data_IF_190170327778
#
_entry.id   IF_190170327778
#
_cell.length_a   1.000
_cell.length_b   1.000
_cell.length_c   1.000
_cell.angle_alpha   90.00
_cell.angle_beta   90.00
_cell.angle_gamma   90.00
#
_symmetry.space_group_name_H-M   'P 1'
#
loop_
_entity.id
_entity.type
_entity.pdbx_description
1 polymer ?
#
# COMPACT_ATOMS: atom_id res chain seq x y z
N UNK A 1 -13.95 37.09 2.47
CA UNK A 1 -13.96 37.67 3.84
C UNK A 1 -13.78 35.85 3.52
N UNK A 2 -12.80 35.17 3.68
CA UNK A 2 -12.54 33.61 4.18
C UNK A 2 -12.56 33.22 5.66
N UNK A 3 -13.42 33.01 6.55
CA UNK A 3 -13.28 31.79 7.96
C UNK A 3 -12.41 30.74 7.76
N UNK A 4 -11.11 31.45 8.60
CA UNK A 4 -10.07 30.54 8.93
C UNK A 4 -10.85 29.41 9.85
N UNK A 5 -11.30 28.32 9.63
CA UNK A 5 -11.94 27.31 10.29
C UNK A 5 -10.51 26.50 11.38
N UNK A 6 -10.63 27.26 12.58
CA UNK A 6 -9.37 26.57 13.53
C UNK A 6 -9.49 25.55 13.73
N UNK A 7 -8.52 24.61 13.06
CA UNK A 7 -8.25 23.24 13.64
C UNK A 7 -8.41 22.80 15.20
N UNK A 8 -9.66 22.19 15.96
CA UNK A 8 -9.62 21.70 16.89
C UNK A 8 -8.10 21.22 17.52
N UNK A 9 -7.62 21.19 18.73
CA UNK A 9 -6.67 21.00 18.84
C UNK A 9 -6.46 19.43 18.63
N UNK A 10 -6.08 18.66 18.28
CA UNK A 10 -5.70 17.29 18.53
C UNK A 10 -5.82 16.93 20.30
N UNK A 11 -7.39 16.20 20.34
CA UNK A 11 -6.58 15.73 21.54
C UNK A 11 -5.36 14.65 22.02
N UNK A 12 -4.70 15.55 22.40
CA UNK A 12 -3.36 14.69 23.08
C UNK A 12 -4.02 13.62 23.76
N UNK A 13 -3.65 11.99 23.23
CA UNK A 13 -4.09 10.81 23.36
C UNK A 13 -3.20 10.79 24.91
N UNK A 14 -3.69 11.12 25.98
CA UNK A 14 -2.59 10.89 27.67
C UNK A 14 -2.52 9.38 27.82
N UNK A 15 -1.67 9.04 27.11
CA UNK A 15 -1.13 7.24 27.04
C UNK A 15 -1.73 7.24 28.53
N UNK A 16 -2.26 6.13 28.94
CA UNK A 16 -2.81 5.87 29.94
C UNK A 16 -1.25 5.16 31.06
N UNK A 17 -1.35 6.55 32.28
CA UNK A 17 -0.16 6.63 32.93
C UNK A 17 -0.19 4.98 33.61
N UNK A 18 -1.14 3.93 33.56
CA UNK A 18 -0.94 2.93 34.26
C UNK A 18 -0.68 1.68 33.55
N UNK A 19 0.41 0.90 33.95
CA UNK A 19 0.88 0.02 33.34
C UNK A 19 -0.31 -1.07 32.92
N UNK A 20 0.16 -1.45 31.63
CA UNK A 20 -0.51 -2.73 31.83
C UNK A 20 -0.84 -4.06 32.57
N UNK A 21 -1.67 -4.78 32.63
CA UNK A 21 -1.96 -5.90 33.48
C UNK A 21 -0.27 -6.99 32.64
N UNK A 22 0.40 -7.67 33.89
CA UNK A 22 1.28 -8.45 33.22
C UNK A 22 0.90 -9.19 32.44
N UNK A 23 -0.47 -9.97 31.99
CA UNK A 23 -0.46 -11.04 30.84
C UNK A 23 -1.00 -10.45 29.59
N UNK A 24 -0.85 -8.84 29.67
CA UNK A 24 -0.91 -7.62 28.10
C UNK A 24 0.81 -7.47 28.29
N UNK A 25 1.74 -7.41 29.12
CA UNK A 25 3.15 -6.70 28.96
C UNK A 25 3.87 -7.41 27.81
N UNK A 26 3.76 -8.43 27.02
CA UNK A 26 4.31 -9.37 26.25
C UNK A 26 3.95 -8.93 24.80
N UNK A 27 2.38 -8.47 24.42
CA UNK A 27 1.85 -8.18 22.88
C UNK A 27 2.78 -7.24 22.63
N UNK A 28 3.58 -5.99 22.83
CA UNK A 28 4.47 -5.37 22.23
C UNK A 28 5.36 -6.03 21.49
N UNK A 29 5.82 -7.54 22.03
CA UNK A 29 6.61 -7.41 21.43
C UNK A 29 6.64 -9.05 20.15
N UNK A 30 5.01 -9.11 19.92
CA UNK A 30 4.41 -10.20 19.21
C UNK A 30 4.63 -9.49 18.31
N UNK A 31 5.48 -10.49 17.07
CA UNK A 31 5.76 -10.43 15.53
C UNK A 31 4.74 -9.61 14.76
N UNK A 32 3.29 -10.40 14.71
CA UNK A 32 2.18 -9.59 14.44
C UNK A 32 2.24 -8.07 14.58
N UNK A 33 2.23 -7.59 15.49
CA UNK A 33 2.31 -6.79 15.83
C UNK A 33 3.52 -5.54 15.54
N UNK A 34 4.52 -6.09 16.02
CA UNK A 34 5.38 -4.93 15.29
C UNK A 34 5.59 -5.17 13.73
N UNK A 35 5.28 -6.14 12.83
CA UNK A 35 5.03 -6.20 11.71
C UNK A 35 3.62 -5.10 11.00
N UNK A 36 2.46 -5.34 11.96
CA UNK A 36 1.16 -4.12 11.84
C UNK A 36 2.06 -2.93 11.92
N UNK A 37 2.57 -2.38 13.15
CA UNK A 37 3.28 -1.10 13.37
C UNK A 37 3.98 -0.84 12.09
N UNK A 38 5.33 -1.46 11.60
CA UNK A 38 6.14 -1.47 10.79
C UNK A 38 5.33 -1.16 9.26
N UNK A 39 4.35 -1.46 8.97
CA UNK A 39 3.64 -1.44 7.72
C UNK A 39 2.90 -0.42 7.74
N UNK A 40 2.25 -0.06 8.86
CA UNK A 40 1.57 1.23 9.23
C UNK A 40 2.78 2.16 8.99
N UNK A 41 3.78 2.52 9.63
CA UNK A 41 4.47 3.62 9.89
C UNK A 41 5.19 3.54 7.95
N UNK A 42 5.13 2.97 7.07
CA UNK A 42 5.50 2.76 5.93
C UNK A 42 4.45 3.34 4.95
N UNK A 43 3.18 2.73 5.29
CA UNK A 43 1.85 3.18 4.49
C UNK A 43 1.94 4.67 4.95
N UNK A 44 1.85 4.96 6.25
CA UNK A 44 1.70 6.35 6.11
C UNK A 44 2.60 7.51 5.38
N UNK A 45 3.89 6.99 5.30
CA UNK A 45 5.11 8.05 4.73
C UNK A 45 4.05 7.93 3.32
N UNK A 46 4.08 7.14 2.90
CA UNK A 46 3.53 7.04 1.16
C UNK A 46 2.30 7.49 1.35
N UNK A 47 1.14 7.26 1.88
CA UNK A 47 -0.11 7.84 1.92
C UNK A 47 0.63 10.03 1.77
N UNK A 48 1.37 10.39 2.76
CA UNK A 48 1.71 11.74 2.35
C UNK A 48 2.23 12.20 1.41
N UNK A 49 2.88 11.01 0.61
CA UNK A 49 3.39 11.76 -0.59
C UNK A 49 2.45 10.91 -1.73
N UNK A 50 1.36 10.36 -1.87
CA UNK A 50 0.51 10.42 -2.95
C UNK A 50 -0.53 11.25 -2.56
N UNK A 51 -1.04 11.86 -1.60
CA UNK A 51 -2.05 12.93 -1.32
C UNK A 51 -1.41 14.18 -2.40
N UNK A 52 -0.25 14.64 -2.23
CA UNK A 52 -0.43 15.49 -3.48
C UNK A 52 -0.71 15.10 -5.05
N UNK A 53 -1.18 13.67 -5.19
CA UNK A 53 -1.39 13.74 -6.64
C UNK A 53 -2.57 13.28 -6.69
N UNK A 54 -3.55 13.48 -5.82
CA UNK A 54 -4.89 12.87 -6.00
C UNK A 54 -5.32 12.20 -5.97
N UNK A 55 -4.39 10.49 -5.67
CA UNK A 55 -4.48 9.09 -5.80
C UNK A 55 -4.31 8.73 -4.45
N UNK A 56 -5.32 7.73 -4.24
CA UNK A 56 -5.14 7.02 -2.52
C UNK A 56 -4.42 5.74 -2.77
N UNK A 57 -3.67 5.35 -1.68
CA UNK A 57 -3.82 4.03 -1.58
C UNK A 57 -3.97 2.79 -2.69
N UNK A 58 -4.72 2.49 -2.67
CA UNK A 58 -5.84 1.55 -3.87
C UNK A 58 -5.32 1.98 -4.97
N UNK A 59 -5.78 2.73 -5.21
CA UNK A 59 -4.61 3.52 -6.93
C UNK A 59 -3.91 2.97 -7.36
N UNK A 60 -2.88 3.33 -5.71
CA UNK A 60 -1.14 3.11 -5.88
C UNK A 60 -1.09 1.44 -6.53
N UNK A 61 -1.27 0.67 -5.58
CA UNK A 61 -1.13 -0.75 -6.21
C UNK A 61 -1.77 -1.42 -6.96
N UNK A 62 -3.22 -0.71 -7.52
CA UNK A 62 -3.42 -1.27 -8.80
C UNK A 62 -2.82 -0.90 -9.97
N UNK A 63 -2.09 0.50 -9.70
CA UNK A 63 -1.93 0.86 -11.36
C UNK A 63 -0.02 -0.05 -10.95
N UNK A 64 0.80 -0.33 -9.85
CA UNK A 64 1.85 -1.11 -9.82
C UNK A 64 1.55 -2.37 -10.10
N UNK A 65 0.22 -3.12 -10.00
CA UNK A 65 0.31 -4.84 -10.00
C UNK A 65 0.06 -4.51 -11.65
N UNK A 66 -0.81 -3.55 -12.32
CA UNK A 66 -1.41 -3.62 -14.28
C UNK A 66 0.08 -3.46 -15.12
N UNK A 67 1.00 -2.39 -14.12
CA UNK A 67 2.16 -2.07 -14.68
C UNK A 67 3.18 -3.28 -14.77
N UNK A 68 3.08 -4.10 -13.85
CA UNK A 68 4.07 -5.10 -13.77
C UNK A 68 3.49 -6.30 -14.87
N UNK A 69 2.02 -6.82 -14.57
CA UNK A 69 1.41 -7.47 -15.19
C UNK A 69 0.14 -7.15 -15.85
N UNK A 70 0.23 -6.48 -17.21
CA UNK A 70 -0.90 -5.95 -17.70
C UNK A 70 -2.15 -6.81 -18.30
N UNK A 71 -2.81 -5.91 -18.84
CA UNK A 71 -4.38 -6.48 -19.40
C UNK A 71 -4.85 -8.20 -18.83
N UNK A 72 -5.22 -7.36 -17.11
CA UNK A 72 -6.13 -8.57 -15.76
C UNK A 72 -7.14 -8.39 -16.10
N UNK A 73 -7.97 -9.18 -15.01
CA UNK A 73 -9.05 -9.75 -14.78
C UNK A 73 -9.44 -8.84 -14.11
N UNK A 74 -10.74 -8.42 -13.24
CA UNK A 74 -10.54 -7.78 -11.86
C UNK A 74 -10.54 -9.08 -10.49
N UNK A 75 -10.84 -10.14 -10.99
CA UNK A 75 -10.46 -11.41 -10.23
C UNK A 75 -9.18 -11.37 -9.93
N UNK A 76 -8.43 -11.41 -10.74
CA UNK A 76 -6.92 -11.36 -10.78
C UNK A 76 -6.31 -10.06 -10.37
N UNK A 77 -6.75 -8.62 -10.63
CA UNK A 77 -6.15 -8.21 -9.78
C UNK A 77 -6.62 -8.22 -8.15
N UNK A 78 -7.22 -8.63 -8.22
CA UNK A 78 -8.26 -8.86 -6.55
C UNK A 78 -7.18 -9.96 -6.18
N UNK A 79 -6.65 -10.82 -6.72
CA UNK A 79 -5.76 -11.59 -5.86
C UNK A 79 -4.42 -11.14 -5.20
N UNK A 80 -3.97 -10.32 -6.68
CA UNK A 80 -2.92 -9.53 -6.73
C UNK A 80 -2.71 -8.51 -5.42
N UNK A 81 -3.76 -8.07 -5.15
CA UNK A 81 -3.71 -7.08 -3.86
C UNK A 81 -4.25 -7.86 -3.32
N UNK A 82 -4.52 -8.99 -2.38
CA UNK A 82 -5.30 -9.20 -1.76
C UNK A 82 -4.66 -9.06 -0.27
N UNK A 83 -3.49 -9.17 0.10
CA UNK A 83 -2.29 -9.05 0.90
C UNK A 83 -2.61 -7.70 1.65
N UNK A 84 -2.82 -6.63 0.75
CA UNK A 84 -3.52 -5.39 1.12
C UNK A 84 -5.08 -5.16 2.15
N UNK A 85 -5.56 -5.95 1.91
CA UNK A 85 -7.16 -6.18 2.78
C UNK A 85 -8.12 -5.54 1.88
N UNK A 86 -7.44 -4.64 0.97
CA UNK A 86 -8.48 -3.81 0.15
C UNK A 86 -9.04 -5.07 -0.74
N UNK A 87 -10.32 -4.48 -1.30
CA UNK A 87 -10.81 -5.10 -2.37
C UNK A 87 -11.07 -4.03 -3.43
N UNK A 88 -10.82 -4.40 -4.82
CA UNK A 88 -11.07 -3.93 -5.85
C UNK A 88 -12.23 -4.08 -6.53
N UNK A 89 -13.03 -2.74 -6.12
CA UNK A 89 -14.03 -3.24 -7.24
C UNK A 89 -14.42 -2.34 -8.67
N UNK A 90 -15.46 -2.80 -9.46
CA UNK A 90 -15.59 -2.35 -10.44
C UNK A 90 -15.80 -1.09 -10.56
N UNK A 91 -16.50 -0.52 -9.76
CA UNK A 91 -16.74 1.12 -9.90
C UNK A 91 -15.21 1.85 -9.09
N UNK A 92 -14.35 1.04 -8.68
CA UNK A 92 -13.01 1.91 -8.38
C UNK A 92 -11.97 1.90 -9.78
N UNK A 93 -12.43 0.77 -10.62
CA UNK A 93 -12.11 0.37 -11.99
C UNK A 93 -12.07 1.75 -12.85
N UNK A 94 -13.29 1.78 -12.85
CA UNK A 94 -14.45 2.64 -14.15
C UNK A 94 -14.20 4.32 -13.39
N UNK A 95 -13.88 4.55 -12.23
CA UNK A 95 -13.12 5.50 -11.79
C UNK A 95 -11.68 5.68 -12.54
N UNK A 96 -10.98 4.58 -12.27
CA UNK A 96 -9.75 5.19 -12.62
C UNK A 96 -9.55 5.13 -14.13
N UNK A 97 -11.22 4.66 -14.92
CA UNK A 97 -10.97 5.32 -16.42
C UNK A 97 -11.21 6.30 -16.93
N UNK A 98 -12.55 6.95 -15.84
CA UNK A 98 -12.56 8.15 -15.99
C UNK A 98 -11.34 9.35 -15.83
N UNK A 99 -10.36 8.60 -14.91
CA UNK A 99 -9.18 9.60 -14.81
C UNK A 99 -7.82 9.39 -15.81
N UNK A 100 -8.61 8.52 -16.70
CA UNK A 100 -7.83 8.17 -18.09
C UNK A 100 -6.16 7.57 -17.79
N UNK A 101 -6.19 6.81 -16.65
CA UNK A 101 -5.75 5.86 -16.13
C UNK A 101 -5.65 4.28 -16.63
N UNK A 102 -6.83 3.69 -16.29
CA UNK A 102 -7.00 2.19 -17.14
C UNK A 102 -7.60 2.13 -18.06
N UNK A 103 -8.19 1.97 -19.42
CA UNK A 103 -9.18 1.17 -19.95
C UNK A 103 -9.71 -0.14 -19.63
N UNK A 104 -10.49 -0.49 -19.78
CA UNK A 104 -11.58 -1.06 -19.82
C UNK A 104 -11.99 -2.24 -20.91
N UNK A 105 -11.54 -3.00 -21.62
CA UNK A 105 -11.64 -3.50 -22.51
C UNK A 105 -12.63 -4.96 -22.74
N UNK A 106 -13.57 -5.54 -23.63
CA UNK A 106 -13.93 -6.82 -23.45
C UNK A 106 -15.63 -6.27 -22.93
N UNK A 107 -16.56 -7.42 -23.05
CA UNK A 107 -17.86 -7.33 -22.68
C UNK A 107 -17.88 -7.51 -21.17
N UNK A 108 -19.49 -6.86 -20.80
CA UNK A 108 -19.99 -7.16 -19.33
C UNK A 108 -19.59 -8.83 -18.97
N UNK A 109 -18.70 -8.69 -17.88
CA UNK A 109 -18.79 -10.27 -17.21
C UNK A 109 -17.31 -10.63 -17.81
N UNK A 110 -16.66 -10.61 -19.04
CA UNK A 110 -15.40 -10.84 -19.32
C UNK A 110 -14.64 -9.48 -19.21
N UNK A 111 -14.85 -8.85 -18.43
CA UNK A 111 -13.97 -7.27 -18.89
C UNK A 111 -12.46 -7.85 -17.86
N UNK A 112 -11.54 -6.54 -19.21
CA UNK A 112 -9.92 -6.78 -19.07
C UNK A 112 -10.02 -5.55 -18.93
N UNK A 113 -8.44 -5.28 -17.55
CA UNK A 113 -8.44 -3.80 -17.57
C UNK A 113 -6.82 -3.61 -18.14
N UNK A 114 -6.24 -2.63 -18.44
CA UNK A 114 -5.17 -2.47 -18.88
C UNK A 114 -4.53 -1.01 -18.54
N UNK A 115 -3.11 -0.71 -18.55
CA UNK A 115 -2.99 0.70 -18.35
C UNK A 115 -2.87 1.36 -19.61
N UNK A 116 -3.55 3.15 -19.72
CA UNK A 116 -3.13 3.60 -20.62
C UNK A 116 -1.94 4.22 -20.62
N UNK A 117 -1.16 5.09 -21.60
CA UNK A 117 0.29 5.70 -21.68
C UNK A 117 0.11 6.65 -20.26
N UNK A 118 -0.99 7.34 -19.90
CA UNK A 118 -1.04 8.13 -18.82
C UNK A 118 -0.74 7.58 -17.67
N UNK A 119 -1.67 6.28 -17.58
CA UNK A 119 -1.85 5.27 -16.48
C UNK A 119 0.17 4.60 -16.12
N UNK A 120 0.25 4.62 -17.06
CA UNK A 120 1.90 3.78 -16.71
C UNK A 120 2.81 4.67 -16.77
N UNK A 121 2.62 5.95 -16.84
CA UNK A 121 3.83 7.12 -16.42
C UNK A 121 3.36 7.50 -15.31
N UNK A 122 2.14 7.49 -14.73
CA UNK A 122 1.65 7.98 -13.09
C UNK A 122 2.20 6.89 -12.29
N UNK A 123 2.08 5.83 -13.13
CA UNK A 123 2.55 4.21 -11.97
C UNK A 123 4.13 4.56 -11.95
N UNK A 124 4.99 4.53 -13.10
CA UNK A 124 6.17 5.34 -12.87
C UNK A 124 6.47 6.03 -12.00
N UNK A 125 6.11 7.11 -11.59
CA UNK A 125 6.14 8.30 -10.50
C UNK A 125 5.70 7.76 -9.60
N UNK A 126 4.87 7.15 -9.17
CA UNK A 126 4.47 6.64 -7.63
C UNK A 126 5.71 5.54 -7.47
N UNK A 127 6.03 4.74 -8.33
CA UNK A 127 7.06 3.75 -7.86
C UNK A 127 8.47 4.85 -7.84
N UNK A 128 8.62 5.46 -8.39
CA UNK A 128 9.74 6.65 -8.07
C UNK A 128 9.52 7.71 -6.61
N UNK A 129 8.23 7.77 -6.10
CA UNK A 129 8.01 7.74 -4.64
C UNK A 129 8.05 6.51 -3.88
N UNK A 130 7.75 5.70 -3.93
CA UNK A 130 8.17 4.64 -3.27
C UNK A 130 9.33 4.61 -2.99
N UNK A 131 10.36 4.37 -4.34
CA UNK A 131 11.78 4.31 -3.78
C UNK A 131 12.04 5.64 -2.97
N UNK A 132 11.91 6.74 -3.14
CA UNK A 132 12.61 7.88 -2.05
C UNK A 132 11.81 7.20 -0.42
N UNK A 133 10.46 6.48 -0.10
CA UNK A 133 9.73 6.27 1.12
C UNK A 133 11.10 5.09 1.61
N UNK A 134 11.73 4.40 0.67
CA UNK A 134 12.37 3.23 0.97
C UNK A 134 14.29 3.70 1.21
N UNK A 135 14.02 4.88 0.58
CA UNK A 135 15.79 5.08 0.53
C UNK A 135 15.62 5.80 2.13
N UNK A 136 14.78 6.26 2.97
CA UNK A 136 14.15 6.98 3.83
C UNK A 136 14.59 6.35 4.66
N UNK A 137 13.79 5.03 4.87
CA UNK A 137 13.79 3.97 5.84
C UNK A 137 15.05 3.34 6.15
N UNK A 138 15.69 3.00 4.86
CA UNK A 138 16.71 2.63 4.47
C UNK A 138 17.91 3.43 5.63
N UNK A 139 18.22 5.05 5.21
CA UNK A 139 18.84 5.69 6.25
C UNK A 139 18.40 5.91 7.48
N UNK A 140 17.32 5.79 8.17
CA UNK A 140 17.09 5.68 9.37
C UNK A 140 16.94 4.00 10.06
N UNK A 141 17.38 3.20 8.99
CA UNK A 141 17.49 1.84 9.94
C UNK A 141 19.29 1.07 9.78
N UNK A 142 19.64 1.70 8.56
CA UNK A 142 21.43 1.49 8.46
C UNK A 142 20.95 0.72 7.47
N UNK A 143 22.03 0.63 6.44
CA UNK A 143 22.35 -0.41 5.54
C UNK A 143 22.11 -2.19 5.71
N UNK A 144 22.74 -2.14 6.60
CA UNK A 144 22.64 -3.51 7.04
C UNK A 144 21.94 -4.32 7.39
N UNK A 145 20.94 -3.78 8.66
CA UNK A 145 19.86 -3.73 9.24
C UNK A 145 18.40 -3.51 8.45
N UNK A 146 18.63 -2.54 7.49
CA UNK A 146 17.46 -2.66 6.25
C UNK A 146 17.34 -3.78 5.35
N UNK A 147 18.48 -4.42 4.55
CA UNK A 147 19.36 -5.54 4.69
C UNK A 147 18.66 -7.18 5.12
N UNK A 148 18.87 -6.95 6.14
CA UNK A 148 18.45 -8.13 7.43
C UNK A 148 17.00 -7.81 6.68
N UNK A 149 16.48 -7.04 7.66
CA UNK A 149 15.04 -7.00 7.26
C UNK A 149 14.16 -7.77 6.20
N UNK A 150 14.70 -7.18 5.13
CA UNK A 150 14.26 -7.68 3.60
C UNK A 150 14.66 -9.08 3.54
N UNK A 151 15.87 -9.46 3.85
CA UNK A 151 15.65 -11.16 3.67
C UNK A 151 14.90 -11.64 4.81
N UNK A 152 14.66 -11.61 6.16
CA UNK A 152 13.80 -11.88 6.87
C UNK A 152 12.09 -11.77 6.57
N UNK A 153 11.93 -10.39 5.80
CA UNK A 153 10.33 -10.76 5.54
C UNK A 153 10.37 -11.67 4.43
N UNK A 154 10.92 -11.67 3.60
CA UNK A 154 11.06 -12.66 2.10
C UNK A 154 10.78 -14.05 2.59
N UNK A 155 11.87 -14.39 3.85
CA UNK A 155 11.82 -16.07 4.32
C UNK A 155 10.45 -16.06 5.15
N UNK A 156 9.92 -15.01 5.80
CA UNK A 156 8.50 -15.25 6.45
C UNK A 156 7.21 -15.02 4.98
N UNK A 157 7.37 -14.42 4.35
CA UNK A 157 6.53 -14.39 2.99
C UNK A 157 6.23 -15.84 2.20
N UNK A 158 7.39 -16.37 2.58
CA UNK A 158 7.58 -18.22 1.27
C UNK A 158 7.15 -19.10 2.67
N UNK A 159 7.24 -19.02 3.99
CA UNK A 159 7.49 -20.02 5.00
C UNK A 159 4.97 -19.80 5.25
N UNK A 160 5.18 -18.60 5.16
CA UNK A 160 3.81 -18.50 5.53
C UNK A 160 2.76 -18.68 4.72
N UNK A 161 2.91 -18.17 3.74
CA UNK A 161 1.61 -18.47 2.37
C UNK A 161 2.41 -18.91 1.12
N UNK A 162 2.42 -19.80 0.61
CA UNK A 162 3.46 -20.33 -0.55
C UNK A 162 2.33 -20.12 -1.97
N UNK A 163 1.25 -20.01 -1.51
CA UNK A 163 -0.23 -19.52 -2.65
C UNK A 163 -0.46 -18.64 -2.89
N UNK A 164 0.41 -17.53 -2.28
CA UNK A 164 0.48 -16.02 -2.41
C UNK A 164 0.99 -15.87 -4.16
N UNK A 165 0.09 -15.40 -5.09
CA UNK A 165 0.80 -15.74 -6.48
C UNK A 165 2.21 -14.12 -6.03
N UNK A 166 3.14 -14.70 -6.95
CA UNK A 166 4.60 -13.45 -6.72
C UNK A 166 4.22 -12.44 -8.00
N UNK A 167 4.44 -11.65 -7.85
CA UNK A 167 3.87 -10.87 -8.85
C UNK A 167 5.28 -10.62 -9.69
N UNK A 168 6.55 -11.07 -9.20
CA UNK A 168 7.97 -11.24 -10.08
C UNK A 168 8.43 -12.63 -10.54
N UNK A 169 7.41 -13.35 -10.45
CA UNK A 169 7.77 -14.47 -10.89
C UNK A 169 7.39 -14.91 -12.44
#
# INVERSE_FOLDING_TARGET
QYALTTRKPRNELRLATTPPPPECSYTEDLLGYLLGRGHYQVLNVLRHLLSNQQLDEQAFFILAVLCIRDNLSLEEINTFVSYTGHEVTLAGMRFLERQQLVAIEGEEGSQRFVLTANGRETSLQQVALAKVVEQELTAKLGIADAQALKVLLKRLIVVSDPGLPDLWA
#
